data_IF_699324103554
#
_entry.id   IF_699324103554
#
_cell.length_a   1.000
_cell.length_b   1.000
_cell.length_c   1.000
_cell.angle_alpha   90.00
_cell.angle_beta   90.00
_cell.angle_gamma   90.00
#
_symmetry.space_group_name_H-M   'P 1'
#
loop_
_entity.id
_entity.type
_entity.pdbx_description
1 polymer ?
#
# COMPACT_ATOMS: atom_id res chain seq x y z
N UNK A 1 22.99 24.65 -15.26
CA UNK A 1 23.37 23.89 -14.45
C UNK A 1 22.11 23.15 -14.21
N UNK A 2 21.94 21.52 -14.05
CA UNK A 2 20.56 21.23 -14.23
C UNK A 2 21.07 20.21 -12.83
N UNK A 3 19.68 20.55 -12.03
CA UNK A 3 19.49 20.29 -10.45
C UNK A 3 20.29 18.07 -10.32
N UNK A 4 21.00 18.12 -9.39
CA UNK A 4 21.59 16.72 -9.20
C UNK A 4 20.62 15.75 -8.90
N UNK A 5 18.85 16.14 -9.01
CA UNK A 5 18.28 15.26 -8.79
C UNK A 5 16.82 15.55 -10.17
N UNK A 6 17.16 15.34 -11.21
CA UNK A 6 16.05 14.70 -12.87
C UNK A 6 15.50 16.75 -12.58
N UNK A 7 14.73 16.13 -13.42
CA UNK A 7 12.89 17.51 -13.81
C UNK A 7 12.14 17.12 -12.57
N UNK A 8 11.42 17.65 -12.46
CA UNK A 8 10.50 17.56 -11.14
C UNK A 8 9.33 16.74 -12.02
N UNK A 9 8.96 16.08 -13.63
CA UNK A 9 8.07 15.07 -14.10
C UNK A 9 8.97 14.08 -13.53
N UNK A 10 10.60 13.73 -13.57
CA UNK A 10 11.38 12.50 -13.47
C UNK A 10 10.71 12.03 -11.52
N UNK A 11 10.99 12.79 -10.73
CA UNK A 11 10.48 13.00 -9.48
C UNK A 11 8.95 12.14 -9.32
N UNK A 12 7.79 12.75 -10.29
CA UNK A 12 6.80 12.12 -10.42
C UNK A 12 6.71 10.92 -10.71
N UNK A 13 7.56 10.71 -11.66
CA UNK A 13 7.39 9.46 -12.07
C UNK A 13 7.86 8.24 -11.03
N UNK A 14 9.09 8.54 -10.66
CA UNK A 14 9.80 7.46 -9.56
C UNK A 14 8.95 7.52 -8.36
N UNK A 15 8.29 8.74 -8.04
CA UNK A 15 6.93 8.29 -6.88
C UNK A 15 6.12 7.49 -7.23
N UNK A 16 5.02 7.77 -8.20
CA UNK A 16 4.13 6.88 -8.87
C UNK A 16 5.07 5.19 -9.12
N UNK A 17 5.76 4.58 -9.46
CA UNK A 17 6.59 3.76 -9.47
C UNK A 17 7.01 3.01 -8.30
N UNK A 18 7.42 4.06 -7.05
CA UNK A 18 7.59 3.63 -5.54
C UNK A 18 6.45 3.31 -5.14
N UNK A 19 5.48 4.20 -5.00
CA UNK A 19 3.69 4.02 -4.53
C UNK A 19 3.17 2.84 -4.97
N UNK A 20 3.35 2.46 -6.28
CA UNK A 20 2.49 1.06 -7.42
C UNK A 20 3.32 -0.12 -6.67
N UNK A 21 4.87 0.10 -6.31
CA UNK A 21 5.66 -1.33 -6.03
C UNK A 21 4.93 -1.33 -4.80
N UNK A 22 5.36 -0.13 -3.76
CA UNK A 22 5.07 -0.15 -2.15
C UNK A 22 3.09 -1.40 -1.97
N UNK A 23 2.36 -0.73 -2.57
CA UNK A 23 1.26 -0.95 -2.48
C UNK A 23 1.12 -2.75 -3.33
N UNK A 24 1.56 -3.15 -4.28
CA UNK A 24 1.35 -4.13 -5.24
C UNK A 24 2.21 -5.65 -4.87
N UNK A 25 3.47 -5.41 -4.21
CA UNK A 25 4.17 -6.38 -4.31
C UNK A 25 5.33 -6.54 -3.18
N UNK A 26 5.44 -5.40 -2.29
CA UNK A 26 6.08 -5.07 -1.06
C UNK A 26 5.16 -6.06 0.23
N UNK A 27 6.26 -7.17 0.17
CA UNK A 27 5.29 -7.69 1.85
C UNK A 27 5.64 -6.47 2.84
N UNK A 28 4.06 -6.91 3.67
CA UNK A 28 4.44 -6.12 4.81
C UNK A 28 4.16 -7.07 6.31
N UNK A 29 4.32 -6.81 7.55
CA UNK A 29 4.93 -7.70 8.14
C UNK A 29 3.26 -7.62 8.72
N UNK A 30 2.80 -6.57 9.33
CA UNK A 30 1.67 -6.32 9.88
C UNK A 30 0.10 -6.91 8.85
N UNK A 31 0.24 -7.27 7.89
CA UNK A 31 -0.59 -7.57 7.20
C UNK A 31 -0.15 -8.65 6.59
N UNK A 32 0.39 -10.03 7.74
CA UNK A 32 0.67 -11.19 7.09
C UNK A 32 1.71 -11.30 6.41
N UNK A 33 2.57 -11.04 5.91
CA UNK A 33 3.68 -10.80 4.57
C UNK A 33 3.12 -10.40 3.62
N UNK A 34 1.25 -10.36 3.78
CA UNK A 34 1.00 -10.00 2.19
C UNK A 34 1.44 -8.39 1.61
N UNK A 35 1.01 -8.29 0.41
CA UNK A 35 1.08 -6.92 -0.01
C UNK A 35 -0.42 -6.02 0.10
N UNK A 36 -0.59 -4.82 0.65
CA UNK A 36 -2.04 -4.03 0.82
C UNK A 36 -2.66 -4.89 -0.10
N UNK A 37 -2.64 -4.10 -1.83
CA UNK A 37 -3.29 -5.01 -2.75
C UNK A 37 -3.70 -6.18 -2.73
N UNK A 38 -3.47 -6.90 -2.13
CA UNK A 38 -3.18 -8.64 -1.76
C UNK A 38 -4.56 -9.13 -1.00
N UNK A 39 -3.81 -8.08 0.01
CA UNK A 39 -4.42 -7.98 1.86
C UNK A 39 -6.13 -7.91 1.55
N UNK A 40 -6.13 -6.06 0.87
CA UNK A 40 -7.71 -5.75 0.25
C UNK A 40 -8.36 -6.61 -0.39
N UNK A 41 -7.85 -7.39 -1.49
CA UNK A 41 -8.70 -8.44 -2.46
C UNK A 41 -9.07 -9.60 -1.52
N UNK A 42 -8.90 -10.23 -0.75
CA UNK A 42 -8.87 -10.98 0.17
C UNK A 42 -9.62 -10.12 1.42
N UNK A 43 -9.94 -9.65 2.29
CA UNK A 43 -11.30 -8.94 3.10
C UNK A 43 -11.99 -8.46 2.27
N UNK A 44 -11.73 -7.69 1.51
CA UNK A 44 -12.92 -7.38 0.50
C UNK A 44 -14.30 -8.25 0.01
N UNK A 45 -13.73 -9.57 -0.45
CA UNK A 45 -14.57 -10.70 -0.73
C UNK A 45 -15.44 -11.74 0.15
N UNK A 46 -14.50 -11.10 1.59
CA UNK A 46 -15.28 -11.87 2.67
C UNK A 46 -16.34 -10.93 3.74
N UNK A 47 -16.49 -9.13 2.96
CA UNK A 47 -16.95 -8.56 3.79
C UNK A 47 -18.78 -8.38 3.13
N UNK A 48 -20.13 -8.50 3.44
CA UNK A 48 -20.71 -7.86 2.69
C UNK A 48 -21.25 -6.48 2.93
N UNK A 49 -20.54 -5.87 3.75
CA UNK A 49 -21.06 -3.91 3.61
C UNK A 49 -19.33 -3.75 2.89
N UNK A 50 -19.32 -3.53 2.11
CA UNK A 50 -17.72 -3.26 1.21
C UNK A 50 -16.95 -1.64 1.30
N UNK A 51 -17.32 -1.19 2.76
CA UNK A 51 -16.42 0.30 2.83
C UNK A 51 -15.59 0.13 4.23
N UNK A 52 -15.80 -0.55 5.02
CA UNK A 52 -15.10 -1.05 6.28
C UNK A 52 -14.07 -1.57 6.83
N UNK A 53 -12.81 -1.33 6.81
CA UNK A 53 -11.77 -2.45 6.91
C UNK A 53 -11.97 -1.57 8.80
N UNK A 54 -12.69 -2.33 9.51
CA UNK A 54 -13.17 -2.63 10.92
C UNK A 54 -11.60 -2.73 11.80
N UNK A 55 -10.36 -1.65 11.80
CA UNK A 55 -9.40 -2.39 12.01
C UNK A 55 -9.64 -3.46 13.45
N UNK A 56 -9.34 -4.63 13.81
CA UNK A 56 -9.39 -5.49 15.25
C UNK A 56 -8.58 -4.52 15.65
N UNK A 57 -9.21 -3.44 16.62
CA UNK A 57 -8.76 -3.29 18.37
C UNK A 57 -8.01 -4.46 18.90
N UNK A 58 -6.55 -4.87 18.46
CA UNK A 58 -6.08 -5.28 19.29
C UNK A 58 -6.01 -5.07 20.83
N UNK A 59 -6.37 -5.75 21.65
CA UNK A 59 -6.44 -5.91 23.28
C UNK A 59 -5.40 -5.38 23.73
N UNK A 60 -4.70 -4.38 23.84
CA UNK A 60 -3.46 -4.17 25.25
C UNK A 60 -4.05 -4.33 26.34
N UNK A 61 -3.72 -5.27 27.36
CA UNK A 61 -4.13 -5.25 28.62
C UNK A 61 -3.30 -4.63 29.39
#
# INVERSE_FOLDING_TARGET
MPNPSGSIDDFEIATAEWVYWFNSFRSHGTLGGAAPHAYRSKFRRDSPHGDELVPEHVNAD
#
